data_IF_210062205446
#
_entry.id   IF_210062205446
#
_cell.length_a   1.000
_cell.length_b   1.000
_cell.length_c   1.000
_cell.angle_alpha   90.00
_cell.angle_beta   90.00
_cell.angle_gamma   90.00
#
_symmetry.space_group_name_H-M   'P 1'
#
loop_
_entity.id
_entity.type
_entity.pdbx_description
1 polymer ?
#
# COMPACT_ATOMS: atom_id res chain seq x y z
N UNK A 1 65.41 4.70 -9.01
CA UNK A 1 63.92 4.38 -8.35
C UNK A 1 63.43 4.42 -9.51
N UNK A 2 62.92 2.91 -9.80
CA UNK A 2 61.72 2.80 -11.00
C UNK A 2 60.25 3.15 -10.66
N UNK A 3 59.48 4.30 -11.38
CA UNK A 3 58.36 4.73 -10.86
C UNK A 3 57.43 3.75 -11.89
N UNK A 4 57.11 2.76 -10.81
CA UNK A 4 55.20 2.10 -11.49
C UNK A 4 54.04 3.05 -11.27
N UNK A 5 53.63 3.40 -12.61
CA UNK A 5 52.37 3.83 -12.71
C UNK A 5 51.28 3.11 -12.85
N UNK A 6 50.58 2.92 -12.17
CA UNK A 6 49.32 2.21 -11.97
C UNK A 6 48.14 3.12 -12.62
N UNK A 7 47.67 2.37 -14.05
CA UNK A 7 46.83 3.28 -14.89
C UNK A 7 45.06 3.08 -15.05
N UNK A 8 45.24 1.85 -14.25
CA UNK A 8 43.79 1.43 -14.22
C UNK A 8 43.27 0.62 -12.77
N UNK A 9 43.02 2.01 -11.86
CA UNK A 9 42.21 1.58 -10.29
C UNK A 9 41.03 1.61 -10.25
N UNK A 10 40.27 1.24 -11.01
CA UNK A 10 38.79 1.30 -11.12
C UNK A 10 38.41 -0.36 -11.58
N UNK A 11 38.93 -1.27 -11.55
CA UNK A 11 38.20 -2.34 -11.78
C UNK A 11 37.50 -3.00 -10.80
N UNK A 12 37.10 -2.10 -9.58
CA UNK A 12 36.59 -2.96 -8.98
C UNK A 12 37.02 -3.34 -7.56
N UNK A 13 36.00 -4.19 -6.55
CA UNK A 13 36.48 -4.67 -5.24
C UNK A 13 36.46 -6.40 -5.50
N UNK A 14 37.09 -6.95 -4.97
CA UNK A 14 37.05 -8.37 -4.74
C UNK A 14 37.71 -8.53 -3.07
N UNK A 15 36.66 -8.89 -2.00
CA UNK A 15 37.14 -9.13 -1.11
C UNK A 15 36.91 -10.75 -0.85
N UNK A 16 37.06 -11.62 -2.14
CA UNK A 16 36.92 -12.95 -1.47
C UNK A 16 38.52 -13.66 -1.73
N UNK A 17 39.59 -12.57 -2.65
CA UNK A 17 40.74 -13.59 -2.59
C UNK A 17 41.98 -12.35 -1.63
N UNK A 18 42.78 -12.96 -1.21
CA UNK A 18 43.78 -12.36 -0.95
C UNK A 18 44.52 -11.09 -0.98
N UNK A 19 44.85 -10.24 -0.96
CA UNK A 19 45.89 -9.12 -1.68
C UNK A 19 46.54 -9.33 -2.53
N UNK A 20 47.04 -10.75 -2.63
CA UNK A 20 48.48 -10.95 -2.92
C UNK A 20 48.17 -11.71 -4.12
N UNK A 21 47.01 -12.39 -4.21
CA UNK A 21 46.55 -13.13 -5.52
C UNK A 21 44.99 -11.62 -6.56
N UNK A 22 45.25 -10.63 -5.61
CA UNK A 22 44.42 -9.74 -6.81
C UNK A 22 45.19 -8.84 -8.08
N UNK A 23 44.35 -8.75 -9.33
CA UNK A 23 44.84 -7.95 -10.24
C UNK A 23 45.37 -6.81 -9.48
N UNK A 24 46.06 -6.40 -10.71
CA UNK A 24 46.86 -4.61 -10.43
C UNK A 24 45.30 -3.54 -10.52
N UNK A 25 44.75 -3.29 -10.25
CA UNK A 25 43.86 -2.10 -10.00
C UNK A 25 42.43 -2.60 -9.20
N UNK A 26 42.35 -3.83 -8.64
CA UNK A 26 41.32 -4.63 -8.29
C UNK A 26 41.55 -4.06 -6.49
N UNK A 27 40.77 -3.67 -5.71
CA UNK A 27 40.79 -3.74 -3.89
C UNK A 27 40.06 -4.18 -3.52
N UNK A 28 41.10 -5.04 -2.14
CA UNK A 28 40.38 -6.05 -1.41
C UNK A 28 39.54 -5.31 -0.18
N UNK A 29 39.85 -3.89 0.08
CA UNK A 29 38.46 -3.21 0.81
C UNK A 29 38.52 -1.60 0.16
N UNK A 30 37.66 -1.17 0.23
CA UNK A 30 36.91 0.07 -0.33
C UNK A 30 35.60 0.28 0.88
N UNK A 31 35.83 2.07 0.64
CA UNK A 31 34.54 2.44 1.40
C UNK A 31 34.41 3.68 1.14
N UNK A 32 33.19 3.71 1.00
CA UNK A 32 32.66 5.00 0.53
C UNK A 32 33.32 5.47 -1.08
N UNK A 33 33.26 4.68 -1.75
CA UNK A 33 34.13 4.77 -3.01
C UNK A 33 33.05 4.08 -4.58
N UNK A 34 33.04 4.57 -5.38
CA UNK A 34 32.65 4.38 -7.04
C UNK A 34 33.61 4.10 -7.79
N UNK A 35 33.85 2.69 -8.48
CA UNK A 35 34.38 2.34 -9.33
C UNK A 35 33.33 2.42 -10.75
N UNK A 36 34.36 3.73 -11.52
CA UNK A 36 33.28 3.91 -12.93
C UNK A 36 34.59 3.98 -13.78
N UNK A 37 34.34 3.88 -15.20
CA UNK A 37 34.99 4.31 -16.48
C UNK A 37 36.61 3.82 -16.00
N UNK A 38 36.86 3.34 -15.66
CA UNK A 38 38.51 2.84 -15.54
C UNK A 38 39.25 3.46 -13.80
N UNK A 39 38.26 4.38 -13.24
CA UNK A 39 38.54 4.84 -11.64
C UNK A 39 37.99 4.69 -10.64
N UNK A 40 38.50 4.98 -9.64
CA UNK A 40 38.03 4.78 -8.07
C UNK A 40 37.74 6.15 -7.70
N UNK A 41 36.55 6.82 -7.61
CA UNK A 41 36.37 7.78 -7.28
C UNK A 41 35.78 7.82 -5.65
N UNK A 42 35.54 8.67 -4.98
CA UNK A 42 35.14 8.97 -3.42
C UNK A 42 33.69 9.50 -4.05
N UNK A 43 32.63 8.33 -3.15
CA UNK A 43 31.38 9.44 -3.28
C UNK A 43 31.34 11.09 -2.65
N UNK A 44 30.69 11.75 -3.17
CA UNK A 44 30.69 13.57 -3.05
C UNK A 44 29.82 12.72 -1.34
N UNK A 45 30.18 13.94 -0.13
CA UNK A 45 29.16 13.51 0.90
C UNK A 45 28.09 13.89 1.07
N UNK A 46 27.31 12.98 1.85
CA UNK A 46 26.01 12.58 2.20
C UNK A 46 25.37 13.86 2.79
N UNK A 47 24.47 14.66 2.36
CA UNK A 47 23.42 15.87 2.30
C UNK A 47 21.96 15.27 2.71
N UNK A 48 21.69 15.59 4.15
CA UNK A 48 20.47 15.03 4.68
C UNK A 48 19.44 16.05 3.18
N UNK A 49 18.32 15.51 2.58
CA UNK A 49 17.67 15.87 1.84
C UNK A 49 16.15 16.33 2.41
N UNK A 50 15.70 15.59 3.23
CA UNK A 50 15.38 15.68 4.52
C UNK A 50 15.26 16.14 5.88
N UNK A 51 14.61 16.93 6.76
CA UNK A 51 15.15 16.88 8.38
C UNK A 51 14.80 15.46 8.99
N UNK A 52 15.64 15.35 10.18
CA UNK A 52 15.61 14.10 10.82
C UNK A 52 13.93 13.32 10.80
N UNK A 53 13.39 12.42 10.66
CA UNK A 53 12.46 11.85 10.64
C UNK A 53 11.61 12.05 12.40
N UNK A 54 10.54 12.36 12.22
CA UNK A 54 9.35 12.68 13.72
C UNK A 54 9.47 11.14 14.41
N UNK A 55 9.66 10.08 13.57
CA UNK A 55 9.47 8.94 14.13
C UNK A 55 10.69 7.88 13.26
N UNK A 56 10.58 6.43 13.98
CA UNK A 56 11.51 5.79 13.19
C UNK A 56 11.24 5.47 11.94
N UNK A 57 11.76 5.57 10.76
CA UNK A 57 10.66 5.20 9.48
C UNK A 57 11.72 3.61 9.02
N UNK A 58 10.31 2.52 9.55
CA UNK A 58 10.47 1.00 9.21
C UNK A 58 10.08 0.98 7.40
N UNK A 59 9.28 2.24 6.88
CA UNK A 59 9.49 2.25 5.27
C UNK A 59 9.61 3.26 4.30
N UNK A 60 9.62 3.29 3.29
CA UNK A 60 10.09 4.62 2.94
C UNK A 60 9.34 4.12 1.39
N UNK A 61 8.97 5.23 0.59
CA UNK A 61 8.31 4.84 -1.08
C UNK A 61 8.23 5.72 -1.34
N UNK A 62 8.53 6.77 -2.38
CA UNK A 62 8.32 7.26 -3.29
C UNK A 62 6.86 7.66 -3.84
N UNK A 63 6.36 8.62 -3.92
CA UNK A 63 4.98 9.11 -4.64
C UNK A 63 5.13 10.01 -5.32
N UNK A 64 4.89 9.80 -6.88
CA UNK A 64 5.30 10.71 -7.71
C UNK A 64 3.53 11.45 -8.63
N UNK A 65 3.03 12.58 -8.08
CA UNK A 65 2.49 13.66 -8.76
C UNK A 65 2.97 14.32 -9.92
N UNK A 66 1.98 14.98 -11.21
CA UNK A 66 2.52 15.55 -12.16
C UNK A 66 3.76 16.89 -12.10
N UNK A 67 3.78 17.71 -10.89
CA UNK A 67 4.39 18.63 -10.58
C UNK A 67 5.20 18.18 -9.04
N UNK A 68 5.05 17.49 -8.62
CA UNK A 68 5.75 17.34 -7.32
C UNK A 68 6.00 15.63 -7.03
N UNK A 69 7.14 15.42 -6.24
CA UNK A 69 7.47 14.35 -5.43
C UNK A 69 7.24 14.46 -4.57
N UNK A 70 6.84 13.25 -3.67
CA UNK A 70 6.50 13.10 -2.47
C UNK A 70 6.85 11.77 -2.25
N UNK A 71 7.46 12.01 -0.66
CA UNK A 71 8.10 10.85 -0.19
C UNK A 71 7.25 10.61 1.50
N UNK A 72 7.09 9.19 0.96
CA UNK A 72 6.04 8.92 2.01
C UNK A 72 6.85 8.01 2.89
N UNK A 73 7.37 7.96 4.33
CA UNK A 73 7.56 7.33 5.60
C UNK A 73 6.65 7.18 6.48
N UNK A 74 6.90 5.76 6.72
CA UNK A 74 5.89 5.23 8.13
C UNK A 74 6.81 4.10 9.22
N UNK A 75 6.40 5.25 10.23
CA UNK A 75 7.05 4.00 11.41
C UNK A 75 6.04 3.04 11.64
N UNK A 76 6.08 2.77 13.21
CA UNK A 76 4.75 1.23 13.80
C UNK A 76 3.92 1.87 13.61
N UNK A 77 3.23 3.54 14.30
CA UNK A 77 2.05 4.09 14.48
C UNK A 77 1.52 5.15 13.53
N UNK A 78 2.57 5.78 13.08
CA UNK A 78 2.81 7.14 12.43
C UNK A 78 3.03 7.40 11.02
N UNK A 79 2.25 7.84 10.20
CA UNK A 79 3.00 7.97 8.57
C UNK A 79 3.41 9.52 8.08
N UNK A 80 3.56 10.02 7.36
CA UNK A 80 4.34 11.36 7.15
C UNK A 80 4.74 10.81 5.72
N UNK A 81 4.14 12.33 5.08
CA UNK A 81 4.60 12.70 3.69
C UNK A 81 5.69 13.84 4.12
N UNK A 82 6.89 13.90 2.89
CA UNK A 82 7.76 14.83 2.69
C UNK A 82 7.89 15.36 0.92
N UNK A 83 7.47 16.42 1.21
CA UNK A 83 7.94 17.25 -0.64
C UNK A 83 9.03 17.86 -0.41
N UNK A 84 10.28 17.22 0.52
CA UNK A 84 11.49 18.41 0.44
C UNK A 84 11.38 19.66 0.70
N UNK A 85 10.63 20.46 1.35
CA UNK A 85 10.17 21.86 1.97
C UNK A 85 9.49 21.45 3.39
N UNK A 86 7.94 20.63 3.21
CA UNK A 86 7.36 20.69 4.29
C UNK A 86 7.08 19.19 4.47
N UNK A 87 6.62 18.63 5.92
CA UNK A 87 6.83 17.57 6.12
C UNK A 87 5.07 17.23 6.89
N UNK A 88 4.55 16.54 6.20
CA UNK A 88 3.09 16.55 6.60
C UNK A 88 2.61 14.91 7.40
N UNK A 89 2.16 15.02 8.82
CA UNK A 89 1.65 13.83 8.85
C UNK A 89 0.35 14.09 8.08
N UNK A 90 0.25 12.50 7.52
CA UNK A 90 -0.94 12.00 7.11
C UNK A 90 -1.60 11.00 7.18
N UNK A 91 -0.98 10.15 8.98
CA UNK A 91 -2.07 9.45 9.50
C UNK A 91 -3.45 9.06 9.37
N UNK A 92 -3.80 8.34 9.80
CA UNK A 92 -5.38 8.23 9.14
C UNK A 92 -5.84 8.86 10.76
N UNK A 93 -7.40 8.98 10.22
CA UNK A 93 -8.46 9.97 11.51
C UNK A 93 -9.25 8.40 11.68
N UNK A 94 -9.55 9.13 13.34
CA UNK A 94 -10.43 8.07 14.10
C UNK A 94 -11.85 8.23 13.04
N UNK A 95 -12.57 6.96 12.64
CA UNK A 95 -13.54 6.98 12.01
C UNK A 95 -15.17 6.47 12.81
N UNK A 96 -16.14 6.93 12.26
CA UNK A 96 -17.48 6.61 13.17
C UNK A 96 -18.06 5.40 12.61
N UNK A 97 -18.27 4.45 13.26
CA UNK A 97 -19.03 3.41 12.53
C UNK A 97 -20.44 3.57 12.45
N UNK A 98 -20.40 3.51 10.44
CA UNK A 98 -22.24 3.88 10.30
C UNK A 98 -22.68 2.26 10.47
N UNK A 99 -23.82 2.18 10.88
CA UNK A 99 -24.85 0.92 10.62
C UNK A 99 -26.18 1.30 9.67
N UNK A 100 -26.68 2.54 9.23
CA UNK A 100 -27.73 2.56 8.12
C UNK A 100 -27.14 4.23 7.05
N UNK A 101 -27.53 4.18 5.92
CA UNK A 101 -27.11 5.32 5.48
C UNK A 101 -28.30 5.06 4.32
N UNK A 102 -29.46 5.81 4.14
CA UNK A 102 -30.32 6.00 3.07
C UNK A 102 -30.97 7.36 2.80
N UNK A 103 -31.63 7.26 1.76
CA UNK A 103 -32.40 8.59 1.21
C UNK A 103 -33.60 8.73 0.86
N UNK A 104 -34.06 10.33 1.23
CA UNK A 104 -34.99 10.74 0.07
C UNK A 104 -35.06 11.28 -0.63
N UNK A 105 -34.98 11.44 -1.51
CA UNK A 105 -34.40 12.23 -2.55
C UNK A 105 -32.87 12.74 -2.99
N UNK A 106 -32.37 14.03 -2.25
CA UNK A 106 -31.38 14.68 -2.25
C UNK A 106 -30.81 14.53 -0.56
N UNK A 107 -31.76 14.02 -0.17
CA UNK A 107 -31.23 14.28 1.65
C UNK A 107 -31.45 13.06 2.38
N UNK A 108 -30.37 12.78 2.39
CA UNK A 108 -29.84 11.84 3.61
C UNK A 108 -29.66 11.79 4.45
N UNK A 109 -30.02 10.18 5.29
CA UNK A 109 -30.34 10.04 6.90
C UNK A 109 -29.29 8.99 7.10
N UNK A 110 -28.36 9.23 7.85
CA UNK A 110 -26.97 8.32 8.04
C UNK A 110 -27.03 8.15 9.81
N UNK A 111 -27.38 7.12 9.89
CA UNK A 111 -27.05 6.43 11.53
C UNK A 111 -25.89 5.97 11.93
N UNK A 112 -25.52 5.72 12.92
CA UNK A 112 -24.52 5.47 13.57
C UNK A 112 -24.32 4.18 14.44
N UNK A 113 -23.35 3.64 14.45
CA UNK A 113 -23.58 2.11 15.36
C UNK A 113 -23.90 2.63 16.80
N UNK A 114 -22.75 4.09 17.46
CA UNK A 114 -22.92 4.35 18.82
C UNK A 114 -23.24 5.97 18.69
N UNK A 115 -23.56 6.37 19.30
CA UNK A 115 -23.80 7.76 20.18
C UNK A 115 -22.60 8.72 19.20
N UNK A 116 -22.74 9.47 18.26
CA UNK A 116 -21.74 10.33 17.27
C UNK A 116 -20.76 11.34 18.34
N UNK A 117 -21.80 11.69 18.90
CA UNK A 117 -21.05 13.24 19.52
C UNK A 117 -20.99 14.57 19.03
N UNK A 118 -21.63 14.38 17.07
CA UNK A 118 -21.77 15.61 16.92
C UNK A 118 -22.97 16.67 16.84
N UNK A 119 -22.70 17.61 16.45
CA UNK A 119 -23.69 18.75 16.66
C UNK A 119 -24.13 19.21 15.37
N UNK A 120 -25.63 19.54 14.96
CA UNK A 120 -25.96 20.40 14.34
C UNK A 120 -25.03 21.43 13.74
N UNK A 121 -24.69 21.34 12.48
CA UNK A 121 -24.05 22.55 11.60
C UNK A 121 -22.49 21.64 11.67
N UNK A 122 -22.36 20.86 11.97
CA UNK A 122 -20.89 19.80 12.15
C UNK A 122 -20.77 19.63 10.70
N UNK A 123 -19.52 20.02 10.07
CA UNK A 123 -18.77 19.41 8.79
C UNK A 123 -18.51 17.84 8.64
N UNK A 124 -19.24 17.24 8.15
CA UNK A 124 -18.18 15.74 8.50
C UNK A 124 -17.88 15.46 6.87
N UNK A 125 -17.22 14.30 6.65
CA UNK A 125 -16.73 13.66 5.48
C UNK A 125 -17.06 11.95 5.38
N UNK A 126 -17.70 11.69 4.39
CA UNK A 126 -18.10 10.64 4.07
C UNK A 126 -17.11 10.35 2.54
N UNK A 127 -16.97 9.18 2.71
CA UNK A 127 -15.84 8.19 1.70
C UNK A 127 -16.42 6.50 1.35
N UNK A 128 -16.08 6.20 0.50
CA UNK A 128 -16.11 5.32 0.01
C UNK A 128 -17.55 4.20 0.12
N UNK A 129 -19.08 4.87 0.01
CA UNK A 129 -19.71 4.95 0.02
C UNK A 129 -20.68 4.26 -1.29
N UNK A 130 -21.38 3.96 -1.61
CA UNK A 130 -21.99 3.63 -2.90
C UNK A 130 -23.53 3.58 -3.03
N UNK A 131 -24.70 3.96 -3.36
CA UNK A 131 -24.09 5.41 -4.72
C UNK A 131 -22.82 6.26 -4.39
N UNK A 132 -22.20 6.71 -5.61
CA UNK A 132 -21.12 7.95 -5.09
C UNK A 132 -21.81 9.06 -4.44
N UNK A 133 -23.18 9.63 -4.67
CA UNK A 133 -23.56 10.86 -4.49
C UNK A 133 -23.84 10.79 -2.69
N UNK A 134 -23.41 9.77 -1.80
CA UNK A 134 -23.22 9.74 -0.04
C UNK A 134 -21.88 10.44 -0.12
N UNK A 135 -21.08 10.39 -1.04
CA UNK A 135 -19.86 10.75 -0.58
C UNK A 135 -19.11 11.98 -0.79
N UNK A 136 -18.67 13.13 -0.01
CA UNK A 136 -18.12 14.53 -0.07
C UNK A 136 -18.32 14.89 1.58
N UNK A 137 -18.41 15.98 1.87
CA UNK A 137 -17.82 17.18 2.87
C UNK A 137 -19.24 17.60 3.14
N UNK A 138 -20.27 17.28 4.15
CA UNK A 138 -21.45 17.66 4.50
C UNK A 138 -21.35 18.41 5.55
N UNK A 139 -22.54 19.94 5.74
CA UNK A 139 -22.66 19.91 6.67
C UNK A 139 -23.91 19.45 7.13
N UNK A 140 -24.25 19.04 8.65
CA UNK A 140 -25.18 17.78 8.81
C UNK A 140 -26.34 18.53 9.57
N UNK A 141 -27.55 18.15 9.64
CA UNK A 141 -28.75 17.98 11.46
C UNK A 141 -28.75 16.96 12.15
N UNK A 142 -28.15 17.57 13.12
CA UNK A 142 -28.71 16.06 14.28
C UNK A 142 -30.28 15.69 14.32
N UNK A 143 -30.78 14.69 13.95
CA UNK A 143 -31.71 14.63 14.85
C UNK A 143 -31.64 13.50 15.76
N UNK A 144 -30.88 12.95 16.49
CA UNK A 144 -30.72 11.81 17.60
C UNK A 144 -29.37 11.53 17.49
N UNK A 145 -28.99 11.27 18.85
CA UNK A 145 -27.49 11.04 19.35
C UNK A 145 -27.03 10.22 18.29
N UNK A 146 -27.82 9.29 17.66
CA UNK A 146 -27.09 8.22 16.57
C UNK A 146 -27.81 8.84 15.23
N UNK A 147 -27.29 9.83 15.13
CA UNK A 147 -28.24 9.89 13.84
C UNK A 147 -28.91 11.30 12.97
N UNK A 148 -27.93 11.44 12.19
CA UNK A 148 -27.98 13.06 11.17
C UNK A 148 -28.46 13.11 10.06
N UNK A 149 -28.96 13.65 9.13
CA UNK A 149 -29.45 14.49 8.14
C UNK A 149 -28.58 14.78 6.93
N UNK A 150 -27.92 14.98 5.85
CA UNK A 150 -27.46 16.18 5.38
C UNK A 150 -27.50 16.15 4.09
N UNK A 151 -27.50 16.62 3.13
CA UNK A 151 -27.62 17.24 1.25
C UNK A 151 -26.87 16.76 0.76
N UNK A 152 -27.49 15.94 0.03
CA UNK A 152 -26.57 15.54 -1.39
C UNK A 152 -26.42 16.27 -3.15
N UNK A 153 -25.91 16.36 -3.36
CA UNK A 153 -25.81 17.10 -5.03
C UNK A 153 -27.17 16.83 -6.07
N UNK A 154 -27.03 16.06 -5.75
CA UNK A 154 -28.10 15.01 -6.64
C UNK A 154 -28.69 13.51 -6.13
N UNK A 155 -30.19 13.21 -6.41
CA UNK A 155 -30.48 12.13 -5.55
C UNK A 155 -30.12 10.41 -6.18
N UNK A 156 -29.41 9.75 -5.19
CA UNK A 156 -28.52 8.78 -5.23
C UNK A 156 -29.21 7.61 -6.63
N UNK A 157 -30.88 7.73 -6.05
CA UNK A 157 -31.63 6.70 -6.84
C UNK A 157 -31.72 5.57 -6.18
N UNK A 158 -30.93 5.21 -4.74
CA UNK A 158 -31.44 3.94 -3.71
C UNK A 158 -30.10 4.40 -2.89
N UNK A 159 -30.87 3.58 -1.58
CA UNK A 159 -30.22 3.60 -0.48
C UNK A 159 -28.46 3.10 -0.50
N UNK A 160 -27.81 3.06 0.53
CA UNK A 160 -26.51 2.91 -0.17
C UNK A 160 -26.39 1.07 0.55
N UNK A 161 -25.75 0.63 -0.74
CA UNK A 161 -25.04 -0.50 -0.76
C UNK A 161 -23.92 -0.78 -0.52
N UNK A 162 -22.81 -0.21 -0.66
CA UNK A 162 -21.77 0.05 1.03
C UNK A 162 -22.07 1.30 1.66
N UNK A 163 -21.70 1.25 2.78
CA UNK A 163 -21.96 2.19 4.14
C UNK A 163 -21.07 3.53 3.73
N UNK A 164 -19.60 2.98 3.22
CA UNK A 164 -18.26 3.88 3.51
C UNK A 164 -17.96 4.52 4.96
N UNK A 165 -17.15 4.92 5.01
CA UNK A 165 -16.54 5.58 6.09
C UNK A 165 -16.77 7.19 6.59
N UNK A 166 -17.04 6.99 7.69
CA UNK A 166 -17.16 8.74 8.16
C UNK A 166 -16.33 9.38 9.31
N UNK A 167 -15.78 10.44 8.98
CA UNK A 167 -15.04 11.01 9.86
C UNK A 167 -15.85 12.40 10.44
N UNK A 168 -15.65 12.88 11.11
CA UNK A 168 -15.87 14.08 11.86
C UNK A 168 -14.94 14.97 11.92
N UNK A 169 -15.20 16.73 12.41
CA UNK A 169 -14.78 17.64 12.26
C UNK A 169 -13.63 17.99 12.93
N UNK A 170 -13.52 17.45 13.91
CA UNK A 170 -12.00 16.90 15.20
C UNK A 170 -11.73 15.79 15.31
N UNK A 171 -11.92 14.54 14.37
CA UNK A 171 -11.22 13.53 14.30
C UNK A 171 -9.86 13.49 15.07
N UNK A 172 -9.53 12.65 16.07
CA UNK A 172 -8.88 12.25 15.92
C UNK A 172 -7.71 12.06 15.25
N UNK A 173 -6.16 11.25 15.17
CA UNK A 173 -5.55 10.69 14.49
C UNK A 173 -5.37 9.37 15.36
N UNK A 174 -5.80 8.45 14.13
CA UNK A 174 -6.21 6.97 14.75
C UNK A 174 -4.72 6.29 14.33
N UNK A 175 -3.76 6.10 15.10
CA UNK A 175 -2.61 5.31 15.49
C UNK A 175 -2.86 3.90 14.67
N UNK A 176 -1.60 3.13 13.85
CA UNK A 176 -1.49 2.15 13.41
C UNK A 176 -1.23 1.71 14.75
N UNK A 177 -1.41 0.07 14.80
CA UNK A 177 -1.27 -1.18 15.32
C UNK A 177 0.31 -1.97 15.22
N UNK A 178 0.68 -1.76 13.97
CA UNK A 178 1.52 -2.60 13.71
C UNK A 178 3.46 -2.50 14.44
N UNK A 179 4.08 -3.56 14.63
CA UNK A 179 5.04 -3.35 15.47
C UNK A 179 6.29 -3.52 14.18
N UNK A 180 7.55 -3.52 15.07
CA UNK A 180 9.05 -3.55 14.11
C UNK A 180 8.74 -4.86 12.88
N UNK A 181 8.06 -5.79 13.33
CA UNK A 181 7.83 -7.03 12.43
C UNK A 181 7.20 -7.06 11.56
N UNK A 182 5.75 -5.77 11.55
CA UNK A 182 4.69 -6.02 10.73
C UNK A 182 5.40 -5.14 9.59
N UNK A 183 5.71 -5.91 8.56
CA UNK A 183 6.34 -5.04 7.61
C UNK A 183 5.01 -4.20 6.39
N UNK A 184 5.53 -2.59 6.09
CA UNK A 184 4.73 -2.16 5.48
C UNK A 184 4.41 -2.67 3.86
N UNK A 185 3.60 -2.75 2.94
CA UNK A 185 3.69 -2.97 1.62
C UNK A 185 2.43 -2.41 0.89
N UNK A 186 2.36 -2.61 -0.39
CA UNK A 186 1.52 -1.22 -1.14
C UNK A 186 2.12 -1.14 -2.48
N UNK A 187 1.83 0.43 -2.66
CA UNK A 187 2.51 0.83 -3.98
C UNK A 187 1.33 1.77 -5.00
N UNK A 188 1.67 2.02 -5.53
CA UNK A 188 0.20 3.49 -6.69
C UNK A 188 -0.03 2.26 -7.24
N UNK A 189 -1.31 2.94 -7.60
CA UNK A 189 -2.63 2.10 -8.74
C UNK A 189 -3.35 3.07 -8.52
N UNK A 190 -3.40 3.52 -10.10
CA UNK A 190 -4.31 4.12 -10.65
C UNK A 190 -3.95 5.89 -10.14
N UNK A 191 -2.58 5.97 -10.29
CA UNK A 191 -2.30 7.19 -9.78
C UNK A 191 -2.92 7.64 -7.80
N UNK A 192 -3.07 6.96 -7.33
CA UNK A 192 -3.15 7.13 -6.05
C UNK A 192 -2.40 5.79 -5.38
N UNK A 193 -1.57 6.37 -4.53
CA UNK A 193 -1.04 5.45 -2.35
C UNK A 193 -1.83 4.49 -2.06
N UNK A 194 -1.41 3.35 -2.34
CA UNK A 194 -1.87 2.45 -1.11
C UNK A 194 -0.60 2.04 -0.31
N UNK A 195 -1.05 1.84 1.20
CA UNK A 195 -0.33 1.59 1.97
C UNK A 195 -1.05 0.19 2.77
N UNK A 196 0.04 -0.91 2.96
CA UNK A 196 -0.94 -1.70 4.18
C UNK A 196 0.49 -2.47 5.36
N UNK A 197 0.29 -2.17 6.50
CA UNK A 197 1.21 -2.66 7.51
C UNK A 197 0.91 -4.26 7.88
N UNK A 198 0.14 -4.89 7.37
CA UNK A 198 -0.29 -6.55 7.93
C UNK A 198 -1.19 -6.74 9.07
N UNK A 199 -1.29 -5.73 9.46
CA UNK A 199 -2.24 -5.72 10.94
C UNK A 199 -3.77 -4.85 10.83
N UNK A 200 -3.43 -3.87 10.69
CA UNK A 200 -4.36 -2.95 10.31
C UNK A 200 -5.44 -2.82 8.86
N UNK A 201 -6.68 -2.45 8.97
CA UNK A 201 -7.42 -2.46 7.51
C UNK A 201 -6.51 -1.32 6.37
N UNK A 202 -6.45 -2.00 5.32
CA UNK A 202 -5.05 -1.26 4.55
C UNK A 202 -5.67 0.22 4.42
N UNK A 203 -4.78 1.15 3.58
CA UNK A 203 -5.33 2.08 3.57
C UNK A 203 -4.69 3.51 2.14
N UNK A 204 -5.20 4.21 1.99
CA UNK A 204 -4.78 4.68 0.60
C UNK A 204 -4.39 6.14 1.11
N UNK A 205 -3.68 7.13 0.13
CA UNK A 205 -3.93 8.54 -0.03
C UNK A 205 -3.64 9.18 -1.63
N UNK A 206 -4.41 10.06 -1.92
CA UNK A 206 -4.51 10.89 -3.24
C UNK A 206 -3.36 11.71 -3.16
N UNK A 207 -2.15 11.84 -2.02
CA UNK A 207 -1.40 12.91 -2.41
C UNK A 207 -1.55 14.47 -2.19
N UNK A 208 -3.04 14.58 -1.88
CA UNK A 208 -3.72 15.98 -1.12
C UNK A 208 -3.45 16.57 0.33
N UNK A 209 -3.77 17.68 0.76
CA UNK A 209 -3.94 17.76 1.94
C UNK A 209 -4.75 16.94 3.02
N UNK A 210 -5.40 15.42 2.58
CA UNK A 210 -6.38 14.97 3.69
C UNK A 210 -5.41 13.68 3.96
N UNK A 211 -6.01 12.97 5.04
CA UNK A 211 -4.95 11.85 5.81
C UNK A 211 -5.24 10.95 5.12
N UNK A 212 -4.79 9.77 5.35
CA UNK A 212 -4.62 8.34 4.95
C UNK A 212 -6.18 7.66 5.32
N UNK A 213 -7.18 7.49 4.04
CA UNK A 213 -8.17 6.97 4.43
C UNK A 213 -8.28 5.18 4.51
N UNK A 214 -9.22 4.61 4.99
CA UNK A 214 -9.56 3.09 4.19
C UNK A 214 -9.74 2.37 3.46
N UNK A 215 -9.46 1.70 2.56
CA UNK A 215 -9.31 1.16 1.36
C UNK A 215 -10.72 1.10 0.55
N UNK A 216 -11.77 1.87 -0.30
CA UNK A 216 -12.69 1.75 -0.38
C UNK A 216 -13.43 0.15 -1.25
N UNK A 217 -14.24 -0.25 -0.53
CA UNK A 217 -14.79 -2.21 -0.92
C UNK A 217 -14.09 -2.81 0.19
N UNK A 218 -13.20 -2.38 0.96
CA UNK A 218 -12.73 -3.44 1.85
C UNK A 218 -13.28 -3.30 2.86
N UNK A 219 -13.71 -5.03 3.03
CA UNK A 219 -14.48 -5.51 4.50
C UNK A 219 -13.86 -4.99 5.72
N UNK A 220 -14.67 -4.13 6.50
CA UNK A 220 -14.21 -3.80 8.11
C UNK A 220 -14.24 -5.36 8.80
N UNK A 221 -13.08 -4.74 9.35
CA UNK A 221 -12.34 -6.69 10.45
C UNK A 221 -11.57 -7.28 9.34
N UNK A 222 -11.32 -6.94 8.25
CA UNK A 222 -10.48 -7.74 7.25
C UNK A 222 -8.94 -7.15 7.36
N UNK A 223 -7.73 -8.06 7.37
CA UNK A 223 -6.79 -7.64 7.10
C UNK A 223 -5.81 -8.49 5.77
N UNK A 224 -4.84 -7.80 5.61
CA UNK A 224 -3.82 -8.61 4.57
C UNK A 224 -2.27 -8.66 5.38
N UNK A 225 -2.18 -9.86 4.75
CA UNK A 225 -0.49 -9.52 5.45
C UNK A 225 0.01 -9.25 4.40
N UNK A 226 0.28 -9.22 3.18
CA UNK A 226 0.68 -8.25 1.56
C UNK A 226 -0.19 -7.69 0.82
N UNK A 227 0.13 -6.66 0.69
CA UNK A 227 -1.26 -5.83 -0.44
C UNK A 227 -0.32 -5.17 -1.62
N UNK A 228 -0.32 -5.77 -2.99
CA UNK A 228 0.53 -5.23 -3.76
C UNK A 228 -0.08 -4.73 -5.23
N UNK A 229 -0.31 -3.98 -5.81
CA UNK A 229 -0.54 -2.91 -7.15
C UNK A 229 -0.27 -4.08 -8.01
N UNK A 230 -0.56 -4.83 -8.47
CA UNK A 230 -0.25 -5.16 -10.09
C UNK A 230 -1.33 -5.22 -11.22
N UNK A 231 -0.79 -4.40 -12.83
CA UNK A 231 -1.79 -3.85 -13.69
C UNK A 231 -2.51 -3.06 -13.26
N UNK A 232 -4.40 -3.37 -13.34
CA UNK A 232 -4.87 -2.28 -12.55
C UNK A 232 -5.84 -3.13 -11.52
N UNK A 233 -5.17 -4.20 -10.55
CA UNK A 233 -5.89 -5.14 -9.69
C UNK A 233 -4.58 -4.55 -8.44
N UNK A 234 -5.30 -4.74 -6.98
CA UNK A 234 -4.75 -4.79 -5.92
C UNK A 234 -4.74 -6.23 -5.50
N UNK A 235 -3.78 -6.75 -5.33
CA UNK A 235 -3.87 -8.27 -5.05
C UNK A 235 -3.49 -8.45 -3.26
N UNK A 236 -4.08 -9.23 -2.49
CA UNK A 236 -4.12 -9.25 -1.45
C UNK A 236 -3.77 -10.10 -1.08
N UNK A 237 -2.54 -11.11 -0.30
CA UNK A 237 -1.76 -12.31 0.46
C UNK A 237 -2.52 -12.26 1.66
N UNK A 238 -2.67 -13.62 2.55
CA UNK A 238 -2.86 -14.56 3.44
C UNK A 238 -3.30 -13.13 4.03
N UNK A 239 -5.11 -13.42 4.31
CA UNK A 239 -6.13 -12.67 4.37
C UNK A 239 -6.60 -13.33 5.75
N UNK A 240 -6.65 -12.42 6.93
CA UNK A 240 -7.51 -12.50 7.77
C UNK A 240 -9.15 -12.09 7.77
N UNK A 241 -9.55 -12.67 7.65
CA UNK A 241 -11.63 -12.40 7.89
C UNK A 241 -12.37 -12.89 8.84
N UNK A 242 -12.75 -11.48 9.54
CA UNK A 242 -13.11 -11.39 10.57
C UNK A 242 -12.13 -12.59 11.62
N UNK A 243 -11.47 -12.03 12.41
CA UNK A 243 -10.07 -12.96 13.10
C UNK A 243 -10.14 -14.15 12.50
N UNK A 244 -10.44 -14.76 11.01
CA UNK A 244 -10.10 -16.16 10.66
C UNK A 244 -9.22 -15.99 9.91
N UNK A 245 -7.78 -16.28 10.15
CA UNK A 245 -6.57 -15.93 8.97
C UNK A 245 -6.64 -17.03 8.00
N UNK A 246 -6.74 -16.57 6.90
CA UNK A 246 -6.51 -17.66 5.68
C UNK A 246 -4.85 -17.21 4.98
N UNK A 247 -4.14 -18.31 5.41
CA UNK A 247 -2.87 -17.92 5.18
C UNK A 247 -1.69 -18.46 3.55
N UNK A 248 -3.06 -19.45 2.94
CA UNK A 248 -3.11 -19.57 1.25
C UNK A 248 -4.10 -18.77 0.63
N UNK A 249 -4.84 -17.78 0.82
CA UNK A 249 -5.75 -17.12 -0.15
C UNK A 249 -5.13 -15.87 -0.24
N UNK A 250 -5.10 -15.66 -2.17
CA UNK A 250 -4.92 -15.20 -2.91
C UNK A 250 -6.18 -14.41 -2.77
N UNK A 251 -6.70 -12.87 -2.67
CA UNK A 251 -7.75 -12.62 -3.27
C UNK A 251 -7.62 -10.84 -4.06
N UNK A 252 -7.61 -10.76 -5.16
CA UNK A 252 -7.76 -9.72 -5.69
C UNK A 252 -9.20 -8.69 -6.05
N UNK A 253 -9.24 -7.36 -6.48
CA UNK A 253 -10.08 -6.30 -6.62
C UNK A 253 -10.72 -6.57 -7.74
N UNK A 254 -11.75 -5.52 -8.02
CA UNK A 254 -12.31 -5.29 -9.50
C UNK A 254 -10.93 -4.50 -9.82
N UNK A 255 -11.05 -4.44 -11.27
CA UNK A 255 -9.85 -3.44 -11.88
C UNK A 255 -10.44 -2.13 -11.75
N UNK A 256 -9.65 -1.73 -11.32
CA UNK A 256 -8.96 -0.16 -11.24
C UNK A 256 -9.49 0.94 -12.49
N UNK A 257 -10.45 1.47 -12.48
CA UNK A 257 -10.44 3.04 -13.83
C UNK A 257 -9.33 3.89 -13.15
N UNK A 258 -8.89 4.34 -14.79
CA UNK A 258 -7.61 5.76 -14.20
C UNK A 258 -8.11 6.88 -12.95
N UNK A 259 -7.40 7.14 -12.37
CA UNK A 259 -7.64 7.93 -11.30
C UNK A 259 -8.43 7.47 -10.11
N UNK A 260 -9.02 6.49 -10.05
CA UNK A 260 -10.03 6.03 -9.14
C UNK A 260 -9.37 4.51 -8.45
N UNK A 261 -9.60 3.95 -7.34
CA UNK A 261 -9.55 2.59 -6.11
C UNK A 261 -10.41 1.65 -7.12
N UNK A 262 -10.36 0.69 -7.08
CA UNK A 262 -11.09 -0.52 -6.98
C UNK A 262 -11.97 -0.14 -5.89
N UNK A 263 -13.75 -0.20 -5.89
CA UNK A 263 -14.69 -0.50 -5.28
C UNK A 263 -15.51 -1.44 -4.63
N UNK A 264 -14.59 -2.83 -5.45
CA UNK A 264 -15.26 -4.00 -4.50
C UNK A 264 -14.58 -4.89 -4.45
N UNK A 265 -14.21 -5.84 -3.23
CA UNK A 265 -13.87 -7.36 -3.44
C UNK A 265 -14.62 -8.08 -3.11
N UNK A 266 -15.95 -8.12 -3.68
CA UNK A 266 -16.60 -9.11 -3.27
C UNK A 266 -16.47 -10.39 -4.82
N UNK A 267 -16.19 -11.38 -3.89
CA UNK A 267 -15.85 -12.56 -5.07
C UNK A 267 -17.06 -13.24 -5.58
N UNK A 268 -18.45 -12.92 -4.90
CA UNK A 268 -19.56 -13.69 -4.73
C UNK A 268 -20.83 -12.76 -6.24
N UNK A 269 -20.15 -11.29 -6.22
CA UNK A 269 -20.42 -11.18 -7.70
C UNK A 269 -20.20 -11.25 -8.98
N UNK A 270 -20.61 -11.97 -9.44
CA UNK A 270 -20.28 -12.89 -10.63
C UNK A 270 -20.28 -11.93 -11.99
N UNK A 271 -20.88 -10.65 -12.08
CA UNK A 271 -20.52 -9.42 -12.92
C UNK A 271 -19.15 -8.60 -12.62
N UNK A 272 -18.69 -8.78 -11.93
CA UNK A 272 -17.33 -8.23 -11.47
C UNK A 272 -16.12 -9.35 -11.32
N UNK A 273 -15.29 -8.36 -11.83
CA UNK A 273 -13.84 -8.99 -12.05
C UNK A 273 -12.97 -9.54 -10.07
N UNK A 274 -13.72 -9.16 -9.50
CA UNK A 274 -13.46 -9.58 -7.86
C UNK A 274 -13.09 -10.97 -8.21
N UNK A 275 -12.68 -11.44 -7.42
CA UNK A 275 -12.36 -12.96 -6.85
C UNK A 275 -10.86 -13.70 -6.00
N UNK A 276 -10.92 -14.80 -5.38
CA UNK A 276 -10.23 -15.02 -4.70
C UNK A 276 -9.82 -16.66 -5.01
N UNK A 277 -8.61 -16.89 -4.32
CA UNK A 277 -7.74 -18.34 -4.80
C UNK A 277 -7.15 -18.83 -4.05
N UNK A 278 -7.56 -19.87 -3.27
CA UNK A 278 -6.37 -20.75 -2.65
C UNK A 278 -5.72 -21.66 -3.09
N UNK A 279 -4.32 -21.39 -2.24
CA UNK A 279 -3.11 -21.98 -2.86
C UNK A 279 -2.46 -22.77 -1.85
N UNK A 280 -3.31 -24.07 -1.86
CA UNK A 280 -3.33 -25.22 -0.93
C UNK A 280 -2.40 -26.03 -1.12
N UNK A 281 -1.73 -26.24 -2.26
CA UNK A 281 -1.02 -27.68 -2.78
C UNK A 281 -0.01 -27.61 -2.50
N UNK A 282 0.60 -26.55 -1.29
CA UNK A 282 2.25 -26.53 -0.45
C UNK A 282 1.55 -26.08 0.46
N UNK A 283 2.21 -26.92 1.82
CA UNK A 283 1.79 -26.23 3.06
C UNK A 283 2.46 -25.02 3.80
N UNK A 284 3.46 -24.47 3.13
CA UNK A 284 4.27 -23.31 3.10
C UNK A 284 3.08 -22.32 3.21
N UNK A 285 3.18 -21.14 3.75
CA UNK A 285 2.56 -19.67 4.09
C UNK A 285 2.96 -18.87 2.95
N UNK A 286 1.56 -18.00 1.80
CA UNK A 286 2.23 -16.58 1.44
C UNK A 286 3.05 -15.67 1.84
N UNK A 287 3.91 -15.32 1.40
CA UNK A 287 4.56 -14.04 1.95
C UNK A 287 4.94 -12.39 1.11
N UNK A 288 4.77 -12.85 0.10
CA UNK A 288 4.68 -11.34 -1.14
C UNK A 288 4.30 -11.69 -1.98
N UNK A 289 4.33 -10.45 -2.58
CA UNK A 289 4.32 -10.92 -4.94
C UNK A 289 5.16 -9.48 -4.97
N UNK A 290 5.72 -10.00 -6.16
CA UNK A 290 6.31 -8.82 -6.54
C UNK A 290 6.15 -9.14 -8.53
N UNK A 291 6.16 -7.94 -9.02
CA UNK A 291 6.11 -7.88 -10.42
C UNK A 291 7.55 -8.57 -11.53
N UNK A 292 7.39 -9.46 -12.30
CA UNK A 292 8.54 -9.45 -13.04
C UNK A 292 8.16 -9.73 -14.30
N UNK A 293 8.27 -8.80 -15.30
CA UNK A 293 7.77 -8.46 -16.65
C UNK A 293 6.35 -8.43 -16.81
N UNK A 294 5.87 -9.45 -17.36
CA UNK A 294 4.26 -9.60 -17.49
C UNK A 294 3.68 -10.52 -16.72
N UNK A 295 4.30 -11.26 -15.72
CA UNK A 295 3.56 -11.69 -14.36
C UNK A 295 4.05 -11.21 -13.01
N UNK A 296 2.86 -11.68 -11.98
CA UNK A 296 3.41 -11.36 -10.71
C UNK A 296 3.54 -12.53 -9.93
N UNK A 297 4.95 -12.50 -9.43
CA UNK A 297 5.73 -13.73 -8.88
C UNK A 297 4.82 -13.55 -7.50
N UNK A 298 4.13 -14.73 -7.18
CA UNK A 298 3.56 -15.25 -5.83
C UNK A 298 4.55 -15.68 -4.94
N UNK A 299 5.26 -15.36 -4.43
CA UNK A 299 6.19 -15.96 -2.85
C UNK A 299 5.20 -16.75 -1.82
N UNK A 300 5.64 -17.92 -1.65
CA UNK A 300 5.34 -18.61 -0.18
C UNK A 300 6.92 -18.93 0.50
N UNK A 301 6.80 -19.34 1.52
CA UNK A 301 8.21 -19.75 2.08
C UNK A 301 9.02 -20.15 1.51
N UNK A 302 8.99 -21.48 1.06
CA UNK A 302 9.42 -22.36 0.35
C UNK A 302 9.50 -22.96 -1.40
N UNK A 303 7.79 -22.10 -1.95
CA UNK A 303 7.68 -22.52 -2.88
C UNK A 303 7.16 -20.62 -4.08
N UNK A 304 7.33 -20.93 -5.29
CA UNK A 304 6.92 -19.43 -5.67
C UNK A 304 5.72 -20.01 -6.95
N UNK A 305 4.93 -18.97 -7.25
CA UNK A 305 3.86 -19.04 -8.65
C UNK A 305 4.07 -18.16 -9.62
N UNK A 306 3.59 -18.28 -10.44
CA UNK A 306 3.69 -17.42 -11.55
C UNK A 306 1.93 -17.01 -11.72
N UNK A 307 1.72 -15.62 -11.20
CA UNK A 307 0.18 -15.37 -11.45
C UNK A 307 -0.08 -14.47 -13.13
N UNK A 308 -0.72 -15.22 -14.00
CA UNK A 308 -0.61 -13.94 -15.16
C UNK A 308 -2.03 -13.79 -15.23
N UNK A 309 -2.36 -13.00 -16.33
CA UNK A 309 -3.18 -11.88 -16.30
C UNK A 309 -4.06 -12.50 -17.65
N UNK A 310 -5.38 -13.24 -17.30
CA UNK A 310 -5.71 -13.78 -18.45
C UNK A 310 -6.95 -13.60 -19.26
N UNK A 311 -7.75 -12.51 -18.71
CA UNK A 311 -8.94 -11.93 -19.02
C UNK A 311 -10.10 -12.57 -18.51
N UNK A 312 -11.25 -12.16 -18.74
CA UNK A 312 -12.60 -12.96 -18.71
C UNK A 312 -12.70 -14.04 -19.35
N UNK A 313 -13.26 -15.37 -18.75
CA UNK A 313 -14.16 -15.54 -17.60
C UNK A 313 -12.89 -15.38 -16.46
N UNK A 314 -12.11 -16.06 -16.51
CA UNK A 314 -10.79 -16.19 -15.29
C UNK A 314 -10.25 -15.27 -15.09
N UNK A 315 -9.93 -14.22 -14.81
CA UNK A 315 -8.77 -12.67 -14.56
C UNK A 315 -8.04 -12.93 -14.40
N UNK A 316 -7.14 -14.78 -13.40
CA UNK A 316 -6.00 -14.64 -13.18
C UNK A 316 -5.92 -16.18 -13.58
N UNK A 317 -4.78 -16.44 -14.06
CA UNK A 317 -4.51 -18.15 -14.45
C UNK A 317 -2.88 -17.95 -12.92
N UNK A 318 -2.83 -19.37 -12.32
CA UNK A 318 -1.87 -19.46 -11.41
C UNK A 318 -0.84 -20.43 -11.62
N UNK A 319 0.29 -20.35 -11.53
CA UNK A 319 1.22 -21.77 -11.98
C UNK A 319 2.02 -21.40 -11.55
N UNK A 320 2.47 -22.69 -10.77
CA UNK A 320 3.68 -22.98 -9.85
C UNK A 320 4.88 -23.09 -10.80
N UNK A 321 5.82 -22.39 -10.34
CA UNK A 321 7.43 -22.19 -10.92
C UNK A 321 8.31 -23.20 -9.99
N UNK A 322 8.71 -24.22 -10.78
CA UNK A 322 9.71 -25.87 -10.48
C UNK A 322 10.58 -24.97 -9.66
N UNK A 323 11.13 -25.70 -8.63
CA UNK A 323 12.08 -25.34 -7.56
C UNK A 323 11.20 -25.06 -5.89
N UNK A 324 12.34 -25.59 -5.29
CA UNK A 324 12.53 -25.26 -3.86
C UNK A 324 12.99 -23.74 -3.29
N UNK A 325 12.55 -23.07 -4.22
CA UNK A 325 13.13 -21.10 -3.62
C UNK A 325 11.92 -20.81 -3.53
N UNK A 326 11.61 -19.77 -2.04
CA UNK A 326 10.68 -19.19 -1.25
C UNK A 326 11.30 -17.71 -1.03
N UNK A 327 10.49 -17.02 -0.45
CA UNK A 327 10.90 -16.15 0.13
C UNK A 327 10.90 -16.22 2.05
N UNK A 328 11.77 -15.94 2.44
CA UNK A 328 11.93 -15.87 4.16
C UNK A 328 10.91 -14.57 4.89
N UNK A 329 11.22 -13.92 4.09
CA UNK A 329 10.23 -12.56 4.59
C UNK A 329 9.70 -11.53 4.07
N UNK A 330 8.68 -10.39 4.12
CA UNK A 330 8.19 -9.80 2.94
C UNK A 330 9.30 -8.58 3.38
N UNK A 331 9.21 -7.62 1.59
CA UNK A 331 10.69 -7.19 1.83
C UNK A 331 12.10 -7.49 1.44
N UNK A 332 12.06 -8.93 1.76
CA UNK A 332 13.24 -9.37 1.18
C UNK A 332 13.98 -9.50 -0.16
N UNK A 333 12.67 -9.44 -1.15
CA UNK A 333 13.25 -9.04 -2.50
C UNK A 333 12.87 -8.19 -2.86
N UNK A 334 13.62 -7.31 -3.94
CA UNK A 334 13.12 -6.59 -4.68
C UNK A 334 12.97 -6.65 -6.03
N UNK A 335 12.05 -5.86 -7.20
CA UNK A 335 12.41 -6.20 -8.45
C UNK A 335 13.48 -5.28 -9.18
N UNK A 336 14.09 -5.85 -9.71
CA UNK A 336 14.89 -5.32 -11.14
C UNK A 336 14.77 -5.38 -12.61
N UNK A 337 15.22 -4.62 -13.32
CA UNK A 337 14.62 -5.69 -14.76
C UNK A 337 15.49 -6.67 -15.27
N UNK A 338 16.26 -7.22 -14.26
CA UNK A 338 17.70 -8.56 -14.39
C UNK A 338 16.67 -10.09 -13.55
N UNK A 339 15.89 -9.65 -12.82
CA UNK A 339 15.03 -10.29 -11.67
C UNK A 339 14.49 -9.85 -10.25
N UNK A 340 14.53 -10.84 -9.89
CA UNK A 340 14.02 -10.37 -8.40
C UNK A 340 15.37 -11.29 -7.35
#
# INVERSE_FOLDING_TARGET
MTIVKISDVGKGLNADLTPEELQMGVWSDARNMRFANGYAQRFNGLAPIFAAPVVEPYYITAFQKPNKRLWIHAGTERVFSDDESVRTEITRLAEITISTLTHVTTTATLKTSAAHGLTTGNSVTIYGAYPLQYNGTFTITVTAPDTFTFTMASDPGADASALGHLTGPSAATANFTGTRDDRWTGGVLAGIQVLNNGVDVPQYWTGDANKLRTLPGWNAGWTAASLRPWKNYLIALDITKSGVRNPHMIKWSVAAVPGSLPDSWDETDVTRDAGELPVSDTADLLVDALPMGDVLIIYKERSMYALRFIGAPYIFQLQRIPGDSGMLFRGCAVSTPLGH
#
